data_IF_926921192738
#
_entry.id   IF_926921192738
#
_cell.length_a   1.000
_cell.length_b   1.000
_cell.length_c   1.000
_cell.angle_alpha   90.00
_cell.angle_beta   90.00
_cell.angle_gamma   90.00
#
_symmetry.space_group_name_H-M   'P 1'
#
loop_
_entity.id
_entity.type
_entity.pdbx_description
1 polymer ?
#
# COMPACT_ATOMS: atom_id res chain seq x y z
N UNK A 1 -15.31 11.36 11.66
CA UNK A 1 -15.34 10.50 11.97
C UNK A 1 -14.70 9.31 10.79
N UNK A 2 -13.21 9.14 10.78
CA UNK A 2 -12.68 8.41 10.13
C UNK A 2 -13.65 6.80 9.97
N UNK A 3 -13.86 6.26 8.44
CA UNK A 3 -14.60 5.23 8.32
C UNK A 3 -14.05 3.99 7.23
N UNK A 4 -13.25 3.09 7.58
CA UNK A 4 -12.67 2.05 6.70
C UNK A 4 -14.22 1.40 6.41
N UNK A 5 -13.90 1.09 5.05
CA UNK A 5 -14.86 0.39 4.29
C UNK A 5 -13.68 -0.79 3.19
N UNK A 6 -14.20 -1.55 3.55
CA UNK A 6 -13.27 -2.82 2.79
C UNK A 6 -14.44 -3.58 1.76
N UNK A 7 -13.81 -3.68 0.43
CA UNK A 7 -14.75 -3.75 -0.79
C UNK A 7 -13.83 -5.29 -1.76
N UNK A 8 -14.10 -6.20 -1.54
CA UNK A 8 -13.91 -7.52 -2.39
C UNK A 8 -14.74 -7.74 -3.15
N UNK A 9 -14.02 -6.78 -4.25
CA UNK A 9 -14.69 -7.09 -5.87
C UNK A 9 -14.60 -8.16 -7.07
N UNK A 10 -12.99 -8.89 -7.07
CA UNK A 10 -13.16 -9.93 -7.99
C UNK A 10 -11.66 -10.62 -6.73
N UNK A 11 -12.02 -11.74 -6.95
CA UNK A 11 -10.95 -12.41 -6.68
C UNK A 11 -9.46 -12.49 -7.13
N UNK A 12 -9.09 -12.41 -6.05
CA UNK A 12 -7.30 -11.95 -5.88
C UNK A 12 -6.90 -10.51 -5.52
N UNK A 13 -8.27 -9.85 -5.48
CA UNK A 13 -7.67 -8.23 -5.06
C UNK A 13 -8.51 -7.78 -3.74
N UNK A 14 -7.83 -6.99 -2.99
CA UNK A 14 -8.52 -6.74 -1.85
C UNK A 14 -8.39 -5.44 -2.18
N UNK A 15 -9.44 -4.53 -1.54
CA UNK A 15 -9.55 -3.02 -2.19
C UNK A 15 -10.45 -2.64 -0.84
N UNK A 16 -9.69 -1.24 -0.33
CA UNK A 16 -10.30 -0.98 0.76
C UNK A 16 -10.15 1.06 0.90
N UNK A 17 -11.56 1.31 1.57
CA UNK A 17 -11.31 2.96 1.42
C UNK A 17 -11.73 3.87 1.92
N UNK A 18 -11.23 4.59 2.98
CA UNK A 18 -10.91 5.50 3.96
C UNK A 18 -12.06 6.72 3.76
N UNK A 19 -13.34 6.96 4.73
CA UNK A 19 -14.24 8.05 4.37
C UNK A 19 -14.24 8.52 5.50
N UNK A 20 -14.03 10.22 5.53
CA UNK A 20 -14.78 10.94 6.32
C UNK A 20 -16.42 11.91 6.69
N UNK A 21 -17.21 11.20 6.40
CA UNK A 21 -18.58 11.82 6.57
C UNK A 21 -19.12 11.21 4.94
N UNK A 22 -19.02 11.93 4.21
CA UNK A 22 -19.36 11.26 2.54
C UNK A 22 -18.43 11.33 1.61
N UNK A 23 -17.57 12.08 1.97
CA UNK A 23 -15.59 11.91 1.27
C UNK A 23 -15.03 11.15 1.34
N UNK A 24 -14.59 10.23 0.18
CA UNK A 24 -13.37 9.22 0.19
C UNK A 24 -12.68 10.18 0.41
N UNK A 25 -11.32 9.94 1.57
CA UNK A 25 -9.95 10.05 1.75
C UNK A 25 -9.03 9.47 1.40
N UNK A 26 -9.03 8.81 0.82
CA UNK A 26 -8.16 7.78 0.77
C UNK A 26 -8.39 6.26 0.62
N UNK A 27 -7.44 5.39 -0.01
CA UNK A 27 -8.06 4.06 -0.49
C UNK A 27 -6.71 3.33 -0.55
N UNK A 28 -6.49 1.95 -1.18
CA UNK A 28 -5.68 0.81 -0.40
C UNK A 28 -5.99 -0.08 -1.62
N UNK A 29 -5.37 -0.68 -2.50
CA UNK A 29 -5.31 -1.93 -3.32
C UNK A 29 -4.20 -2.97 -3.41
N UNK A 30 -4.62 -4.01 -3.32
CA UNK A 30 -3.68 -5.13 -2.85
C UNK A 30 -3.59 -6.68 -4.08
N UNK A 31 -3.21 -6.64 -4.79
CA UNK A 31 -3.19 -7.88 -5.88
C UNK A 31 -2.48 -8.89 -5.28
N UNK A 32 -3.51 -10.31 -4.83
CA UNK A 32 -3.09 -11.73 -4.41
C UNK A 32 -2.20 -12.24 -5.58
N UNK A 33 -1.34 -12.58 -5.29
CA UNK A 33 -0.84 -13.47 -6.47
C UNK A 33 -0.51 -14.92 -6.00
N UNK A 34 -1.41 -15.84 -5.51
CA UNK A 34 -1.28 -17.04 -5.09
C UNK A 34 -0.39 -18.16 -5.60
N UNK A 35 -0.09 -18.16 -6.83
CA UNK A 35 1.05 -19.17 -7.50
C UNK A 35 2.36 -18.68 -6.74
N UNK A 36 2.50 -17.39 -6.56
CA UNK A 36 4.24 -17.07 -6.06
C UNK A 36 4.07 -16.43 -4.43
N UNK A 37 2.72 -17.16 -4.08
CA UNK A 37 2.87 -16.44 -2.40
C UNK A 37 3.16 -15.69 -2.22
N UNK A 38 2.52 -14.06 -2.82
CA UNK A 38 2.49 -12.89 -2.51
C UNK A 38 2.02 -12.19 -3.27
N UNK A 39 1.28 -11.03 -1.86
CA UNK A 39 0.53 -9.92 -2.67
C UNK A 39 1.94 -8.88 -2.75
N UNK A 40 1.25 -8.05 -3.31
CA UNK A 40 1.70 -6.42 -4.13
C UNK A 40 0.45 -5.49 -3.90
N UNK A 41 1.14 -4.47 -2.55
CA UNK A 41 -0.02 -3.41 -2.70
C UNK A 41 0.42 -2.50 -3.62
N UNK A 42 -0.74 -2.45 -4.85
CA UNK A 42 -0.73 -1.93 -5.95
C UNK A 42 -0.59 -0.50 -6.18
N UNK A 43 -1.53 -0.36 -5.28
CA UNK A 43 -1.67 1.65 -5.35
C UNK A 43 -2.49 2.01 -3.37
N UNK A 44 -1.78 3.08 -2.96
CA UNK A 44 -2.24 3.94 -1.36
C UNK A 44 -2.49 4.76 -2.43
N UNK A 45 -3.43 5.77 -1.56
CA UNK A 45 -2.95 7.35 -1.90
C UNK A 45 -4.17 7.87 -0.49
N UNK A 46 -4.11 8.86 -0.17
CA UNK A 46 -4.42 9.36 1.06
C UNK A 46 -4.57 11.19 0.51
N UNK A 47 -5.64 11.79 0.35
CA UNK A 47 -6.42 13.24 -0.02
C UNK A 47 -4.93 14.28 0.64
N UNK A 48 -4.51 14.86 -0.31
CA UNK A 48 -3.78 15.97 0.51
C UNK A 48 -4.00 16.62 1.81
N UNK A 49 -5.19 17.06 2.15
CA UNK A 49 -5.52 17.66 3.40
C UNK A 49 -5.71 16.88 4.33
N UNK A 50 -5.83 15.30 4.32
CA UNK A 50 -6.05 14.43 5.04
C UNK A 50 -4.58 13.37 5.53
N UNK A 51 -3.23 14.02 4.54
CA UNK A 51 -1.63 13.49 4.95
C UNK A 51 -1.65 13.96 6.38
N UNK A 52 -0.47 12.95 6.93
CA UNK A 52 -0.29 13.32 8.08
C UNK A 52 -1.01 12.74 9.79
N UNK A 53 -2.50 12.36 9.15
CA UNK A 53 -3.16 12.09 10.09
C UNK A 53 -3.19 10.35 10.22
N UNK A 54 -2.49 9.61 9.41
CA UNK A 54 -2.38 7.94 9.89
C UNK A 54 -3.22 7.31 8.82
N UNK A 55 -3.77 8.32 7.80
CA UNK A 55 -4.91 7.61 6.98
C UNK A 55 -4.34 6.52 6.27
N UNK A 56 -3.08 6.81 5.69
CA UNK A 56 -2.07 5.29 4.69
C UNK A 56 -1.94 4.73 5.65
N UNK A 57 -1.42 5.01 6.89
CA UNK A 57 -0.95 3.85 7.85
C UNK A 57 -2.09 3.00 7.91
N UNK A 58 -3.17 3.24 8.13
CA UNK A 58 -4.40 2.33 8.83
C UNK A 58 -4.86 1.50 7.87
N UNK A 59 -5.28 2.31 6.22
CA UNK A 59 -5.22 1.15 5.31
C UNK A 59 -4.27 0.29 4.97
N UNK A 60 -3.07 0.55 4.93
CA UNK A 60 -2.30 -0.10 4.73
C UNK A 60 -2.12 -1.71 5.73
N UNK A 61 -2.50 -1.33 7.32
CA UNK A 61 -2.75 -2.46 8.15
C UNK A 61 -3.61 -2.99 7.50
N UNK A 62 -5.01 -2.42 7.56
CA UNK A 62 -6.29 -2.93 7.31
C UNK A 62 -6.60 -3.65 5.79
N UNK A 63 -5.40 -3.54 4.87
CA UNK A 63 -5.28 -4.09 3.88
C UNK A 63 -4.48 -5.58 3.81
N UNK A 64 -3.58 -5.17 4.73
CA UNK A 64 -2.37 -6.13 5.24
C UNK A 64 -3.82 -7.13 6.18
N UNK A 65 -4.12 -6.96 6.73
CA UNK A 65 -5.24 -8.28 7.70
C UNK A 65 -6.40 -8.62 6.93
N UNK A 66 -6.23 -8.53 5.85
CA UNK A 66 -7.05 -9.52 4.35
C UNK A 66 -6.34 -9.78 3.90
N UNK A 67 -5.34 -9.77 3.75
CA UNK A 67 -4.36 -10.55 2.56
C UNK A 67 -3.88 -11.57 3.73
N UNK A 68 -3.68 -12.86 3.05
CA UNK A 68 -3.34 -14.55 3.58
C UNK A 68 -2.58 -15.04 2.95
N UNK A 69 -2.07 -14.33 2.22
CA UNK A 69 -0.20 -14.36 1.25
C UNK A 69 0.57 -14.08 2.69
N UNK A 70 1.61 -14.82 2.58
CA UNK A 70 2.85 -14.84 3.58
C UNK A 70 3.85 -13.61 3.08
N UNK A 71 3.67 -13.11 1.91
CA UNK A 71 4.79 -12.26 1.50
C UNK A 71 3.94 -11.26 1.05
N UNK A 72 4.08 -9.65 1.62
CA UNK A 72 3.68 -8.52 1.00
C UNK A 72 4.88 -7.54 0.01
N UNK A 73 4.85 -7.05 -0.39
CA UNK A 73 6.02 -6.48 -1.21
C UNK A 73 4.95 -5.03 -2.12
N UNK A 74 5.67 -4.04 -2.17
CA UNK A 74 5.48 -2.52 -2.90
C UNK A 74 6.00 -2.46 -3.70
N UNK A 75 6.24 -1.01 -4.28
CA UNK A 75 6.97 -0.38 -4.79
C UNK A 75 6.90 1.36 -4.85
N UNK A 76 7.61 2.17 -4.18
CA UNK A 76 7.87 3.52 -4.14
C UNK A 76 9.28 4.23 -4.70
N UNK A 77 8.47 6.04 -4.80
CA UNK A 77 9.88 5.86 -5.27
C UNK A 77 10.75 5.99 -4.62
N UNK A 78 12.36 5.93 -4.76
CA UNK A 78 13.11 6.20 -4.26
C UNK A 78 14.06 7.57 -3.74
N UNK A 79 13.41 8.37 -3.95
CA UNK A 79 13.25 10.04 -3.42
C UNK A 79 11.94 10.30 -2.62
N UNK A 80 11.13 9.14 -2.46
CA UNK A 80 10.33 9.68 -1.30
C UNK A 80 10.50 9.05 0.07
N UNK A 81 11.26 9.59 0.30
CA UNK A 81 11.81 8.70 1.69
C UNK A 81 11.12 9.25 3.36
N UNK A 82 9.89 9.95 3.16
CA UNK A 82 8.95 9.78 4.35
C UNK A 82 7.94 9.24 3.86
N UNK A 83 8.03 8.10 2.70
CA UNK A 83 7.14 6.63 2.27
C UNK A 83 7.76 5.56 2.64
N UNK A 84 9.15 5.87 2.76
CA UNK A 84 9.88 4.63 2.63
C UNK A 84 10.51 4.50 4.48
N UNK A 85 10.63 5.60 4.91
CA UNK A 85 10.88 5.64 6.55
C UNK A 85 9.40 4.80 7.17
N UNK A 86 8.28 5.48 6.59
CA UNK A 86 6.90 4.75 7.15
C UNK A 86 6.68 3.48 7.00
N UNK A 87 7.09 3.40 5.53
CA UNK A 87 6.83 1.50 5.69
C UNK A 87 7.94 0.59 6.06
N UNK A 88 9.05 0.94 6.34
CA UNK A 88 10.07 0.49 6.92
C UNK A 88 9.81 0.41 8.69
N UNK A 89 8.94 1.58 9.08
CA UNK A 89 8.41 1.17 10.40
C UNK A 89 7.19 0.42 10.59
N UNK A 90 6.89 -0.30 9.46
CA UNK A 90 5.81 -1.22 9.45
C UNK A 90 6.38 -2.89 9.04
N UNK A 91 7.66 -2.53 8.95
CA UNK A 91 8.05 -4.03 8.45
C UNK A 91 8.61 -4.27 7.39
N UNK A 92 8.21 -3.35 6.58
CA UNK A 92 8.88 -3.57 5.57
C UNK A 92 10.61 -3.30 4.98
N UNK A 93 10.85 -4.06 4.24
CA UNK A 93 12.54 -3.95 4.10
C UNK A 93 12.96 -4.43 2.67
N UNK A 94 14.01 -3.37 2.61
CA UNK A 94 14.54 -3.05 1.06
C UNK A 94 15.24 -4.36 0.44
N UNK A 95 14.02 -4.73 -0.53
CA UNK A 95 14.17 -5.86 -1.90
C UNK A 95 15.58 -5.95 -2.48
N UNK A 96 15.28 -4.94 -3.35
CA UNK A 96 15.54 -4.02 -4.88
C UNK A 96 15.16 -3.16 -5.66
N UNK A 97 15.26 -2.69 -6.16
CA UNK A 97 15.40 -1.51 -7.41
C UNK A 97 15.29 -1.89 -8.41
N UNK A 98 13.95 -0.73 -9.52
CA UNK A 98 13.73 -1.15 -10.65
C UNK A 98 14.06 0.13 -11.52
N UNK A 99 14.81 0.06 -11.96
CA UNK A 99 15.59 1.13 -13.25
C UNK A 99 14.65 1.84 -13.80
N UNK A 100 14.41 3.33 -14.00
CA UNK A 100 12.92 4.38 -14.66
C UNK A 100 11.76 3.32 -14.92
N UNK A 101 11.38 3.28 -13.48
CA UNK A 101 10.08 2.74 -13.34
C UNK A 101 9.10 3.93 -13.13
N UNK A 102 9.31 4.31 -13.44
CA UNK A 102 7.54 5.87 -13.17
C UNK A 102 8.22 6.38 -14.67
N UNK A 103 7.23 7.02 -14.92
CA UNK A 103 7.26 8.10 -16.33
C UNK A 103 7.75 8.87 -16.20
N UNK A 104 7.97 9.43 -15.20
CA UNK A 104 9.36 10.50 -14.93
C UNK A 104 11.00 10.09 -15.14
N UNK A 105 10.81 8.55 -15.16
CA UNK A 105 12.55 8.49 -15.03
C UNK A 105 12.64 8.17 -13.42
N UNK A 106 11.94 8.10 -12.71
CA UNK A 106 12.65 7.85 -11.43
C UNK A 106 13.04 6.20 -11.56
N UNK A 107 13.23 5.68 -10.56
CA UNK A 107 13.33 4.49 -9.95
C UNK A 107 12.81 4.01 -8.93
N UNK A 108 12.29 2.87 -8.66
CA UNK A 108 11.30 2.57 -7.88
C UNK A 108 12.27 1.53 -7.18
N UNK A 109 11.81 1.85 -5.70
CA UNK A 109 12.54 1.09 -4.65
C UNK A 109 11.26 -0.35 -4.15
N UNK A 110 11.95 -1.58 -4.39
CA UNK A 110 10.85 -2.61 -4.06
C UNK A 110 10.54 -2.97 -2.50
N UNK A 111 9.90 -3.07 -1.50
CA UNK A 111 9.89 -3.19 -0.13
C UNK A 111 9.14 -4.11 -0.10
N UNK A 112 9.37 -5.32 0.77
CA UNK A 112 9.02 -6.40 1.08
C UNK A 112 8.92 -6.89 2.69
N UNK A 113 7.70 -7.42 3.06
CA UNK A 113 7.36 -7.70 4.33
C UNK A 113 6.89 -9.01 4.17
N UNK A 114 7.65 -10.09 5.25
CA UNK A 114 6.96 -11.38 5.26
C UNK A 114 5.96 -11.12 6.89
N UNK A 115 4.98 -12.10 6.11
CA UNK A 115 4.43 -12.14 7.74
C UNK A 115 4.74 -13.19 8.77
#
# INVERSE_FOLDING_TARGET
MLDLIGVLTMPGVVRMKAVAGQCMIGFVAGDMRRVEQIAWIATIGVLPEFRGRGVGSTLLLACEQRITLPVLRLCVRTDNLGAIHIYERFGYRRKGEWAAYYQDGAPALVMEKVK
#
